data_IF_549359024898
#
_entry.id   IF_549359024898
#
_cell.length_a   1.000
_cell.length_b   1.000
_cell.length_c   1.000
_cell.angle_alpha   90.00
_cell.angle_beta   90.00
_cell.angle_gamma   90.00
#
_symmetry.space_group_name_H-M   'P 1'
#
loop_
_entity.id
_entity.type
_entity.pdbx_description
1 polymer ?
#
# COMPACT_ATOMS: atom_id res chain seq x y z
N UNK A 1 0.31 -78.06 -32.37
CA UNK A 1 2.26 -77.51 -32.47
C UNK A 1 1.76 -76.59 -32.87
N UNK A 2 2.12 -75.79 -32.16
CA UNK A 2 2.73 -73.77 -32.33
C UNK A 2 1.24 -72.73 -32.78
N UNK A 3 0.93 -72.27 -31.89
CA UNK A 3 1.58 -70.68 -31.80
C UNK A 3 1.63 -69.52 -32.17
N UNK A 4 1.29 -68.44 -31.32
CA UNK A 4 1.38 -66.77 -32.24
C UNK A 4 -0.53 -66.18 -31.94
N UNK A 5 -0.72 -66.19 -30.81
CA UNK A 5 -0.37 -65.04 -30.10
C UNK A 5 -0.84 -63.68 -30.12
N UNK A 6 -1.81 -63.21 -29.25
CA UNK A 6 -3.05 -62.24 -29.70
C UNK A 6 -1.83 -60.97 -29.31
N UNK A 7 -1.97 -59.76 -30.18
CA UNK A 7 -1.38 -58.76 -30.16
C UNK A 7 -2.80 -57.60 -29.82
N UNK A 8 -2.64 -57.28 -28.23
CA UNK A 8 -3.85 -56.33 -27.85
C UNK A 8 -2.71 -55.40 -27.04
N UNK A 9 -2.94 -54.42 -27.14
CA UNK A 9 -2.49 -52.46 -26.47
C UNK A 9 -1.51 -52.19 -25.99
N UNK A 10 -1.21 -51.39 -26.06
CA UNK A 10 -0.48 -50.27 -25.29
C UNK A 10 0.39 -49.87 -26.45
N UNK A 11 -0.43 -48.51 -26.54
CA UNK A 11 -0.24 -46.81 -27.31
C UNK A 11 0.13 -46.17 -25.45
N UNK A 12 1.62 -46.56 -25.36
CA UNK A 12 2.37 -45.64 -24.22
C UNK A 12 1.90 -43.67 -24.51
N UNK A 13 0.52 -43.77 -24.50
CA UNK A 13 0.67 -42.05 -24.11
C UNK A 13 1.45 -41.39 -22.95
N UNK A 14 2.54 -41.28 -23.53
CA UNK A 14 3.29 -40.41 -22.34
C UNK A 14 2.61 -39.18 -22.13
N UNK A 15 1.48 -38.77 -20.86
CA UNK A 15 0.95 -37.87 -20.65
C UNK A 15 2.29 -36.80 -19.80
N UNK A 16 3.01 -35.98 -20.65
CA UNK A 16 3.68 -35.60 -19.97
C UNK A 16 2.78 -34.28 -19.24
N UNK A 17 2.71 -34.63 -17.78
CA UNK A 17 1.88 -33.87 -17.20
C UNK A 17 3.26 -32.61 -16.90
N UNK A 18 3.24 -31.49 -17.34
CA UNK A 18 4.13 -30.26 -16.95
C UNK A 18 3.34 -30.12 -15.73
N UNK A 19 3.92 -30.55 -14.75
CA UNK A 19 3.78 -29.87 -13.38
C UNK A 19 4.01 -27.97 -13.21
N UNK A 20 4.04 -26.90 -13.54
CA UNK A 20 4.38 -25.78 -13.58
C UNK A 20 4.13 -26.06 -12.17
N UNK A 21 5.68 -26.12 -11.39
CA UNK A 21 6.08 -25.86 -9.93
C UNK A 21 6.62 -24.83 -10.19
N UNK A 22 6.14 -23.49 -9.67
CA UNK A 22 6.88 -22.19 -9.65
C UNK A 22 7.12 -22.08 -8.12
N UNK A 23 6.91 -22.81 -7.56
CA UNK A 23 6.93 -22.84 -6.07
C UNK A 23 8.31 -23.85 -5.51
N UNK A 24 9.13 -24.15 -6.47
CA UNK A 24 10.39 -25.11 -5.34
C UNK A 24 11.53 -23.92 -5.00
N UNK A 25 11.53 -23.03 -4.91
CA UNK A 25 12.44 -21.92 -5.09
C UNK A 25 11.89 -21.21 -3.34
N UNK A 26 10.85 -20.59 -3.43
CA UNK A 26 10.58 -19.94 -2.32
C UNK A 26 9.74 -20.61 -0.84
N UNK A 27 11.07 -20.38 -0.10
CA UNK A 27 11.01 -20.73 1.02
C UNK A 27 9.81 -20.77 2.04
N UNK A 28 9.33 -19.54 1.88
CA UNK A 28 8.44 -18.82 2.84
C UNK A 28 8.89 -18.31 4.12
N UNK A 29 8.65 -17.14 4.76
CA UNK A 29 9.02 -16.04 5.33
C UNK A 29 9.47 -16.71 6.89
N UNK A 30 8.73 -17.84 7.40
CA UNK A 30 9.25 -18.46 8.65
C UNK A 30 10.69 -19.00 8.50
N UNK A 31 11.04 -19.44 7.63
CA UNK A 31 12.17 -19.51 7.59
C UNK A 31 13.89 -18.88 7.81
N UNK A 32 12.93 -17.01 7.16
CA UNK A 32 14.15 -15.89 7.43
C UNK A 32 13.69 -16.03 8.60
N UNK A 33 12.67 -15.90 9.83
CA UNK A 33 13.21 -15.77 11.14
C UNK A 33 14.10 -16.41 11.67
N UNK A 34 14.49 -17.41 11.68
CA UNK A 34 15.34 -18.35 12.01
C UNK A 34 16.71 -17.64 12.21
N UNK A 35 17.23 -16.45 11.21
CA UNK A 35 18.53 -15.77 11.17
C UNK A 35 18.06 -14.19 11.02
N UNK A 36 16.90 -14.23 10.78
CA UNK A 36 16.72 -12.73 10.50
C UNK A 36 15.71 -12.32 11.59
N UNK A 37 15.18 -12.71 12.87
CA UNK A 37 14.67 -12.43 13.61
C UNK A 37 14.39 -11.56 13.97
N UNK A 38 15.24 -9.91 13.96
CA UNK A 38 15.17 -8.57 13.57
C UNK A 38 14.30 -8.08 12.95
N UNK A 39 14.82 -8.50 11.78
CA UNK A 39 14.04 -7.86 10.33
C UNK A 39 12.42 -8.31 10.57
N UNK A 40 12.33 -9.41 10.40
CA UNK A 40 11.00 -10.55 11.00
C UNK A 40 10.21 -10.02 11.78
N UNK A 41 10.42 -9.64 12.76
CA UNK A 41 9.96 -8.86 13.99
C UNK A 41 9.33 -7.30 13.40
N UNK A 42 10.38 -7.03 12.94
CA UNK A 42 9.90 -5.42 12.68
C UNK A 42 8.83 -5.61 11.81
N UNK A 43 8.98 -6.17 10.40
CA UNK A 43 8.15 -6.86 9.20
C UNK A 43 7.00 -7.26 9.43
N UNK A 44 6.60 -8.11 10.55
CA UNK A 44 5.19 -8.23 11.01
C UNK A 44 5.11 -7.52 11.90
N UNK A 45 5.18 -6.25 12.65
CA UNK A 45 4.27 -5.23 12.87
C UNK A 45 3.95 -4.19 12.07
N UNK A 46 4.59 -4.59 10.60
CA UNK A 46 4.30 -3.28 9.45
C UNK A 46 3.20 -3.65 9.02
N UNK A 47 2.35 -2.72 7.84
CA UNK A 47 1.44 -3.51 6.98
C UNK A 47 1.07 -4.46 5.98
N UNK A 48 2.61 -4.73 5.58
CA UNK A 48 3.21 -5.28 4.43
C UNK A 48 2.57 -6.83 4.60
N UNK A 49 2.56 -7.45 5.63
CA UNK A 49 2.24 -9.10 5.94
C UNK A 49 0.84 -9.27 6.33
N UNK A 50 0.08 -7.49 6.29
CA UNK A 50 -1.59 -7.58 6.78
C UNK A 50 -2.05 -7.25 5.46
N UNK A 51 -1.59 -6.94 4.17
CA UNK A 51 -2.22 -7.16 2.78
C UNK A 51 -3.38 -8.19 2.59
N UNK A 52 -3.20 -9.29 2.85
CA UNK A 52 -3.99 -10.57 2.79
C UNK A 52 -3.85 -11.33 4.19
N UNK A 53 -4.51 -11.46 4.79
CA UNK A 53 -4.38 -12.99 6.03
C UNK A 53 -5.42 -14.16 5.73
N UNK A 54 -5.55 -15.26 5.58
CA UNK A 54 -6.26 -16.47 5.89
C UNK A 54 -7.05 -16.16 7.22
N UNK A 55 -8.27 -16.64 7.27
CA UNK A 55 -9.39 -16.19 8.82
C UNK A 55 -8.74 -16.80 9.34
N UNK A 56 -7.75 -18.09 9.90
CA UNK A 56 -6.94 -18.67 10.88
C UNK A 56 -6.70 -17.72 11.59
N UNK A 57 -5.45 -16.83 11.35
CA UNK A 57 -4.75 -15.90 11.91
C UNK A 57 -5.59 -14.38 11.78
N UNK A 58 -6.56 -14.25 10.87
CA UNK A 58 -7.25 -13.11 10.48
C UNK A 58 -7.66 -12.51 11.74
N UNK A 59 -8.87 -13.94 12.46
CA UNK A 59 -9.86 -13.64 13.51
C UNK A 59 -9.28 -13.12 14.80
N UNK A 60 -8.04 -13.35 14.90
CA UNK A 60 -7.22 -12.57 16.14
C UNK A 60 -7.17 -11.11 16.49
N UNK A 61 -6.82 -10.45 15.13
CA UNK A 61 -7.23 -8.93 15.12
C UNK A 61 -8.27 -8.53 15.68
N UNK A 62 -9.66 -9.33 16.02
CA UNK A 62 -10.75 -8.82 16.74
C UNK A 62 -11.51 -7.70 15.70
N UNK A 63 -11.52 -8.05 14.37
CA UNK A 63 -11.82 -6.82 13.47
C UNK A 63 -13.10 -6.80 14.05
N UNK A 64 -14.29 -5.68 13.52
CA UNK A 64 -15.93 -6.36 13.54
C UNK A 64 -16.38 -6.60 11.86
N UNK A 65 -17.08 -7.55 11.89
CA UNK A 65 -17.52 -8.11 10.85
C UNK A 65 -18.81 -7.24 10.10
N UNK A 66 -18.63 -7.57 8.88
CA UNK A 66 -19.94 -7.26 8.04
C UNK A 66 -21.42 -7.82 8.80
N UNK A 67 -22.47 -6.97 8.18
CA UNK A 67 -23.68 -7.12 8.75
C UNK A 67 -24.18 -8.70 8.61
N UNK A 68 -24.40 -9.22 9.52
CA UNK A 68 -25.01 -10.84 9.50
C UNK A 68 -23.62 -11.89 9.27
N UNK A 69 -22.52 -11.52 9.05
CA UNK A 69 -21.20 -12.36 8.69
C UNK A 69 -20.67 -12.94 10.08
N UNK A 70 -20.24 -13.71 9.80
CA UNK A 70 -19.50 -14.46 11.41
C UNK A 70 -18.09 -15.02 10.87
N UNK A 71 -16.81 -15.40 11.70
CA UNK A 71 -15.81 -15.60 11.23
C UNK A 71 -15.86 -17.27 10.52
N UNK A 72 -17.15 -18.15 10.94
CA UNK A 72 -17.13 -18.79 10.07
C UNK A 72 -17.37 -18.76 8.11
N UNK A 73 -18.06 -17.49 8.04
CA UNK A 73 -18.22 -17.52 6.88
C UNK A 73 -17.06 -16.39 5.89
N UNK A 74 -16.03 -16.35 6.83
CA UNK A 74 -14.74 -15.68 6.08
C UNK A 74 -13.82 -16.81 5.35
N UNK A 75 -12.94 -16.39 3.95
CA UNK A 75 -11.97 -17.16 3.93
C UNK A 75 -10.89 -16.52 4.99
N UNK A 76 -10.73 -14.85 3.82
CA UNK A 76 -9.34 -14.50 4.21
C UNK A 76 -10.23 -12.43 4.85
N UNK A 77 -8.94 -11.98 5.10
CA UNK A 77 -9.32 -10.98 5.42
C UNK A 77 -7.96 -10.27 4.60
N UNK A 78 -8.15 -9.00 3.93
CA UNK A 78 -8.03 -8.04 3.16
C UNK A 78 -7.25 -6.24 4.27
N UNK A 79 -6.19 -6.15 4.53
CA UNK A 79 -5.85 -5.31 5.21
C UNK A 79 -5.96 -5.30 6.94
N UNK A 80 -6.72 -4.46 7.57
CA UNK A 80 -6.78 -4.44 9.16
C UNK A 80 -5.73 -3.94 10.04
N UNK A 81 -4.68 -4.10 9.73
CA UNK A 81 -3.41 -3.13 10.10
C UNK A 81 -3.59 -1.95 10.52
N UNK A 82 -3.64 -1.02 9.60
CA UNK A 82 -3.60 0.46 9.87
C UNK A 82 -4.92 0.95 9.54
N UNK A 83 -5.41 1.37 8.28
CA UNK A 83 -6.69 2.02 7.35
C UNK A 83 -7.65 1.42 7.15
N UNK A 84 -7.63 0.16 6.49
CA UNK A 84 -9.03 -0.09 6.37
C UNK A 84 -9.08 -2.34 6.58
N UNK A 85 -10.29 -2.86 7.06
CA UNK A 85 -10.27 -3.71 6.90
C UNK A 85 -11.43 -4.11 5.49
N UNK A 86 -11.64 -5.46 4.97
CA UNK A 86 -12.66 -6.36 3.98
C UNK A 86 -12.41 -7.54 4.17
N UNK A 87 -13.50 -7.97 3.93
CA UNK A 87 -13.66 -9.23 4.23
C UNK A 87 -14.23 -10.20 2.84
N UNK A 88 -13.62 -11.53 2.64
CA UNK A 88 -13.28 -12.27 1.58
C UNK A 88 -13.79 -13.58 2.17
N UNK A 89 -15.54 -13.67 1.62
CA UNK A 89 -16.25 -15.13 1.96
C UNK A 89 -15.79 -16.68 1.47
N UNK A 90 -16.55 -17.62 1.32
CA UNK A 90 -15.77 -19.24 1.34
C UNK A 90 -15.81 -19.65 0.12
N UNK A 91 -16.51 -18.76 -0.73
CA UNK A 91 -16.05 -18.69 -2.46
C UNK A 91 -14.67 -17.74 -3.21
N UNK A 92 -14.40 -17.23 -2.08
CA UNK A 92 -13.12 -16.12 -2.82
C UNK A 92 -13.57 -14.61 -2.89
N UNK A 93 -14.81 -14.56 -3.07
CA UNK A 93 -15.03 -12.89 -3.33
C UNK A 93 -15.06 -12.13 -2.44
N UNK A 94 -15.04 -11.12 -2.74
CA UNK A 94 -14.95 -9.45 -1.58
C UNK A 94 -16.37 -9.31 -0.85
N UNK A 95 -16.74 -9.66 -0.05
CA UNK A 95 -18.09 -9.32 0.52
C UNK A 95 -18.43 -7.47 0.39
N UNK A 96 -19.70 -7.33 -0.64
CA UNK A 96 -20.03 -6.49 -0.63
C UNK A 96 -21.44 -5.83 -0.73
N UNK A 97 -21.93 -6.78 0.53
CA UNK A 97 -23.26 -6.72 0.32
C UNK A 97 -23.45 -7.21 2.04
N UNK A 98 -25.07 -7.03 2.63
CA UNK A 98 -25.10 -8.02 4.08
C UNK A 98 -25.31 -9.72 3.44
N UNK A 99 -25.29 -10.30 4.58
CA UNK A 99 -25.27 -11.50 4.20
C UNK A 99 -26.56 -11.93 3.91
N UNK A 100 -27.81 -11.20 4.32
CA UNK A 100 -28.99 -12.00 3.57
C UNK A 100 -28.86 -11.27 2.43
N UNK A 101 -28.00 -10.82 1.52
CA UNK A 101 -28.23 -9.78 0.20
C UNK A 101 -28.45 -8.28 0.60
N UNK A 102 -29.17 -8.06 1.51
CA UNK A 102 -29.72 -6.55 1.66
C UNK A 102 -28.01 -5.47 1.77
N UNK A 103 -28.16 -4.32 1.32
CA UNK A 103 -27.57 -2.84 1.48
C UNK A 103 -26.68 -3.32 2.37
N UNK A 104 -25.23 -3.23 2.58
CA UNK A 104 -24.54 -2.64 3.99
C UNK A 104 -23.25 -2.36 3.32
N UNK A 105 -22.65 -1.23 4.53
CA UNK A 105 -21.24 -1.09 3.99
C UNK A 105 -20.08 -1.96 4.79
N UNK A 106 -19.63 -2.88 3.99
CA UNK A 106 -18.66 -3.99 4.14
C UNK A 106 -16.95 -3.21 4.60
N UNK A 107 -17.02 -1.93 4.01
CA UNK A 107 -15.47 -1.68 4.76
C UNK A 107 -15.34 -1.25 5.81
N UNK A 108 -14.45 -1.85 6.87
CA UNK A 108 -14.36 -1.20 8.42
C UNK A 108 -13.14 -0.25 7.89
N UNK A 109 -13.56 1.24 8.24
CA UNK A 109 -12.32 2.11 8.89
C UNK A 109 -11.76 2.06 9.83
N UNK A 110 -10.39 1.48 10.17
CA UNK A 110 -9.52 1.33 11.27
C UNK A 110 -9.19 2.46 11.92
N UNK A 111 -9.16 4.05 11.30
CA UNK A 111 -8.93 5.44 12.49
C UNK A 111 -10.03 5.71 13.18
N UNK A 112 -11.20 5.77 12.65
CA UNK A 112 -12.34 5.86 13.23
C UNK A 112 -13.58 5.37 13.75
N UNK A 113 -13.14 4.06 13.28
CA UNK A 113 -14.43 2.68 13.82
C UNK A 113 -15.27 3.07 12.42
N UNK A 114 -15.85 3.85 11.76
CA UNK A 114 -16.32 4.12 10.61
C UNK A 114 -16.71 2.76 9.74
N UNK A 115 -18.03 2.81 8.99
CA UNK A 115 -18.75 1.33 7.63
C UNK A 115 -18.22 2.55 6.69
N UNK A 116 -17.82 1.68 5.07
CA UNK A 116 -18.14 2.23 4.52
C UNK A 116 -18.72 1.70 3.02
N UNK A 117 -18.98 1.96 2.07
CA UNK A 117 -19.43 1.18 0.96
C UNK A 117 -18.52 0.63 0.08
N UNK A 118 -18.33 -0.45 0.14
CA UNK A 118 -17.19 -0.65 -1.22
C UNK A 118 -17.48 -2.00 -2.29
N UNK A 119 -17.88 -1.52 -3.67
CA UNK A 119 -18.17 -2.32 -4.83
C UNK A 119 -19.89 -2.93 -4.48
N UNK A 120 -20.44 -1.46 -3.71
CA UNK A 120 -21.61 -2.48 -3.09
C UNK A 120 -23.02 -3.12 -3.99
N UNK A 121 -23.16 -4.12 -3.71
CA UNK A 121 -23.95 -5.63 -4.28
C UNK A 121 -23.61 -6.25 -4.93
N UNK A 122 -22.00 -5.65 -5.80
CA UNK A 122 -21.07 -6.60 -7.01
C UNK A 122 -20.60 -7.85 -6.38
N UNK A 123 -20.87 -8.51 -7.27
CA UNK A 123 -20.10 -10.04 -6.74
C UNK A 123 -18.49 -10.02 -7.45
N UNK A 124 -17.72 -9.33 -6.56
CA UNK A 124 -16.49 -8.96 -6.87
C UNK A 124 -14.93 -10.15 -6.29
N UNK A 125 -14.81 -10.72 -7.57
CA UNK A 125 -13.45 -11.01 -7.20
C UNK A 125 -12.58 -10.62 -6.54
N UNK A 126 -11.34 -11.40 -5.87
CA UNK A 126 -10.52 -10.67 -5.43
C UNK A 126 -9.10 -10.84 -6.95
N UNK A 127 -8.92 -9.68 -7.07
CA UNK A 127 -8.35 -9.23 -8.20
C UNK A 127 -6.89 -8.43 -7.76
N UNK A 128 -6.39 -8.13 -6.35
CA UNK A 128 -5.82 -7.43 -5.80
C UNK A 128 -4.45 -8.09 -6.16
N UNK A 129 -4.07 -9.40 -6.12
CA UNK A 129 -2.94 -10.40 -6.25
C UNK A 129 -1.44 -9.41 -6.61
N UNK A 130 -1.56 -9.00 -7.38
CA UNK A 130 -0.57 -8.02 -8.26
C UNK A 130 0.59 -7.20 -7.27
N UNK A 131 -0.14 -6.43 -6.28
CA UNK A 131 0.29 -5.57 -5.29
C UNK A 131 0.23 -5.77 -3.90
N UNK A 132 -0.36 -7.19 -3.62
CA UNK A 132 -1.15 -7.52 -2.61
C UNK A 132 -0.38 -8.78 -1.83
N UNK A 133 0.00 -9.93 -2.58
CA UNK A 133 0.73 -11.08 -2.42
C UNK A 133 1.95 -11.03 -2.40
N UNK A 134 2.39 -12.56 -2.34
CA UNK A 134 4.19 -12.50 -2.54
C UNK A 134 4.29 -13.70 -3.48
N UNK A 135 5.17 -13.22 -5.03
CA UNK A 135 5.17 -13.89 -6.12
C UNK A 135 4.25 -14.75 -6.63
N UNK A 136 3.19 -13.76 -6.70
CA UNK A 136 1.69 -13.65 -7.34
C UNK A 136 2.29 -14.16 -8.77
N UNK A 137 1.11 -15.40 -9.13
CA UNK A 137 0.69 -15.42 -10.28
C UNK A 137 -0.43 -15.34 -10.98
N UNK A 138 -1.21 -14.83 -12.62
CA UNK A 138 -2.46 -14.59 -12.59
C UNK A 138 -3.04 -15.91 -13.04
N UNK A 139 -2.51 -16.87 -13.27
CA UNK A 139 -2.73 -17.89 -13.41
C UNK A 139 -3.79 -18.99 -12.37
N UNK A 140 -5.20 -19.40 -12.34
CA UNK A 140 -5.44 -20.16 -11.09
C UNK A 140 -6.10 -19.35 -10.49
N UNK A 141 -6.72 -20.42 -9.23
CA UNK A 141 -7.07 -19.80 -8.14
C UNK A 141 -6.62 -20.42 -6.96
N UNK A 142 -6.48 -19.39 -5.85
CA UNK A 142 -5.63 -19.60 -4.51
C UNK A 142 -6.69 -20.31 -4.04
N UNK A 143 -6.35 -21.59 -3.37
CA UNK A 143 -7.23 -22.23 -2.68
C UNK A 143 -8.42 -23.14 -2.97
N UNK A 144 -8.27 -23.06 -4.42
CA UNK A 144 -9.49 -23.44 -5.18
C UNK A 144 -11.17 -21.98 -5.49
N UNK A 145 -10.58 -21.30 -5.04
CA UNK A 145 -11.40 -20.25 -4.63
C UNK A 145 -11.83 -19.54 -5.87
N UNK A 146 -12.93 -19.64 -6.60
CA UNK A 146 -13.65 -19.08 -7.71
C UNK A 146 -13.23 -17.42 -7.76
N UNK A 147 -13.61 -17.22 -6.64
CA UNK A 147 -13.14 -15.10 -5.90
C UNK A 147 -11.73 -15.16 -6.90
N UNK A 148 -11.04 -15.60 -6.21
CA UNK A 148 -9.65 -15.39 -6.02
C UNK A 148 -8.82 -15.70 -7.37
N UNK A 149 -8.85 -14.72 -8.07
CA UNK A 149 -7.72 -14.87 -9.55
C UNK A 149 -6.87 -14.50 -9.33
N UNK A 150 -5.94 -15.78 -9.49
CA UNK A 150 -4.19 -16.09 -9.50
C UNK A 150 -4.36 -16.80 -8.41
N UNK A 151 -2.73 -17.21 -8.61
CA UNK A 151 -2.35 -18.14 -6.95
C UNK A 151 -0.84 -17.25 -6.76
N UNK A 152 -0.52 -17.45 -5.30
CA UNK A 152 0.53 -17.52 -4.95
C UNK A 152 1.30 -17.74 -3.76
N UNK A 153 2.97 -17.50 -3.86
CA UNK A 153 3.20 -18.40 -2.50
C UNK A 153 3.56 -18.20 -0.92
N UNK A 154 2.57 -16.77 -0.74
CA UNK A 154 2.67 -16.51 0.75
C UNK A 154 1.56 -15.35 0.43
N UNK A 155 0.73 -15.38 1.47
CA UNK A 155 0.00 -14.41 1.71
C UNK A 155 0.21 -13.18 2.18
N UNK A 156 -0.13 -12.08 1.50
CA UNK A 156 0.27 -10.89 2.11
C UNK A 156 1.85 -10.29 1.20
N UNK A 157 2.42 -9.19 1.62
CA UNK A 157 3.75 -8.66 0.87
C UNK A 157 4.77 -9.08 2.16
N UNK A 158 5.46 -10.52 1.75
CA UNK A 158 6.40 -11.12 2.79
C UNK A 158 7.71 -10.82 1.99
N UNK A 159 8.85 -11.44 2.59
CA UNK A 159 10.14 -11.68 2.82
C UNK A 159 10.63 -11.15 1.18
N UNK A 160 10.12 -12.76 0.42
CA UNK A 160 10.41 -13.23 -0.75
C UNK A 160 9.84 -12.25 -2.19
N UNK A 161 8.84 -11.75 -1.67
CA UNK A 161 8.29 -10.53 -2.91
C UNK A 161 9.21 -9.02 -3.27
N UNK A 162 10.30 -9.00 -1.98
CA UNK A 162 11.26 -8.34 -2.67
C UNK A 162 12.55 -8.68 -2.64
N UNK A 163 12.60 -9.82 -2.00
CA UNK A 163 14.20 -10.72 -1.89
C UNK A 163 14.26 -11.28 -3.00
N UNK A 164 13.45 -12.02 -3.86
CA UNK A 164 13.43 -12.92 -4.37
C UNK A 164 12.95 -14.58 -3.69
N UNK A 165 13.06 -15.69 -4.44
CA UNK A 165 13.04 -16.55 -3.99
C UNK A 165 14.30 -17.44 -3.30
N UNK A 166 13.96 -17.08 -1.87
CA UNK A 166 14.90 -17.37 -1.12
C UNK A 166 15.98 -19.09 -0.82
N UNK A 167 15.71 -19.79 -1.71
CA UNK A 167 16.23 -21.57 -1.72
C UNK A 167 17.62 -21.21 -1.84
N UNK A 168 18.15 -20.55 -3.09
CA UNK A 168 19.90 -20.29 -2.96
C UNK A 168 20.60 -20.04 -1.39
N UNK A 169 19.79 -18.65 -1.18
CA UNK A 169 19.93 -18.23 0.08
C UNK A 169 20.46 -19.04 1.42
N UNK A 170 19.17 -19.82 1.49
CA UNK A 170 19.51 -20.87 2.73
C UNK A 170 20.42 -21.92 2.25
N UNK A 171 20.77 -22.35 0.99
CA UNK A 171 21.69 -23.06 0.90
C UNK A 171 23.42 -23.06 1.21
N UNK A 172 23.94 -21.52 0.54
CA UNK A 172 24.59 -20.60 0.91
C UNK A 172 24.19 -19.02 1.24
N UNK A 173 24.80 -18.69 2.65
CA UNK A 173 24.16 -17.34 3.13
C UNK A 173 25.10 -16.42 2.91
N UNK A 174 25.02 -15.89 1.83
CA UNK A 174 25.97 -14.90 1.60
C UNK A 174 25.09 -13.65 0.81
N UNK A 175 25.60 -12.44 0.29
CA UNK A 175 24.78 -11.16 0.35
C UNK A 175 24.40 -11.75 -1.44
N UNK A 176 25.30 -12.37 -1.92
CA UNK A 176 25.33 -12.47 -3.79
C UNK A 176 23.69 -13.48 -3.85
N UNK A 177 23.28 -14.68 -3.06
CA UNK A 177 22.50 -15.51 -2.96
C UNK A 177 21.16 -14.60 -3.00
N UNK A 178 21.08 -13.67 -2.59
CA UNK A 178 19.76 -12.65 -2.03
C UNK A 178 19.76 -11.55 -2.82
N UNK A 179 18.50 -10.94 -3.59
CA UNK A 179 18.27 -10.26 -3.82
C UNK A 179 18.95 -8.67 -2.95
N UNK A 180 19.09 -7.88 -3.19
CA UNK A 180 19.46 -6.46 -2.84
C UNK A 180 18.33 -5.72 -2.93
N UNK A 181 17.83 -4.98 -2.53
CA UNK A 181 16.33 -3.69 -2.21
C UNK A 181 17.54 -2.38 -2.10
N UNK A 182 18.19 -2.50 -3.68
CA UNK A 182 18.77 -0.96 -3.71
C UNK A 182 18.13 -0.79 -4.81
N UNK A 183 17.61 -1.09 -5.95
CA UNK A 183 16.36 0.15 -7.00
C UNK A 183 15.22 0.45 -6.29
N UNK A 184 15.01 1.74 -6.33
CA UNK A 184 13.96 2.43 -5.92
C UNK A 184 12.75 2.04 -6.62
N UNK A 185 12.97 0.74 -7.85
CA UNK A 185 11.67 0.95 -8.87
C UNK A 185 10.71 -0.22 -7.80
N UNK A 186 11.66 -0.90 -6.92
CA UNK A 186 10.48 -2.14 -6.72
C UNK A 186 9.95 -2.19 -5.42
N UNK A 187 9.67 -0.85 -5.16
CA UNK A 187 8.91 -0.25 -4.12
C UNK A 187 7.25 0.68 -5.33
N UNK A 188 7.66 0.64 -6.35
CA UNK A 188 6.90 1.52 -7.66
C UNK A 188 6.33 0.12 -7.92
N UNK A 189 6.58 -1.00 -8.27
CA UNK A 189 5.80 -2.36 -8.18
C UNK A 189 4.22 -2.24 -7.46
N UNK A 190 4.24 -1.57 -6.35
CA UNK A 190 2.74 -1.38 -5.31
C UNK A 190 2.44 -0.23 -5.43
N UNK A 191 3.76 1.15 -4.91
CA UNK A 191 3.58 1.95 -4.78
C UNK A 191 2.90 3.04 -5.78
N UNK A 192 2.38 2.69 -6.77
CA UNK A 192 2.15 3.34 -7.62
C UNK A 192 0.17 3.28 -8.32
N UNK A 193 -0.38 4.20 -8.99
CA UNK A 193 -1.11 3.99 -10.19
C UNK A 193 -1.18 4.59 -11.41
N UNK A 194 -1.10 3.99 -12.17
CA UNK A 194 -1.22 4.53 -13.79
C UNK A 194 0.22 4.11 -14.24
N UNK A 195 1.34 3.93 -13.52
CA UNK A 195 2.53 3.82 -13.91
C UNK A 195 3.28 4.54 -12.49
N UNK A 196 4.46 4.75 -13.06
CA UNK A 196 5.51 5.21 -11.49
C UNK A 196 6.07 6.81 -12.59
N UNK A 197 5.01 7.40 -13.23
CA UNK A 197 5.51 8.94 -13.74
C UNK A 197 5.00 9.48 -12.70
N UNK A 198 5.51 11.29 -12.97
CA UNK A 198 4.97 12.40 -11.98
C UNK A 198 4.05 12.82 -12.18
N UNK A 199 2.81 12.00 -12.05
CA UNK A 199 1.44 12.50 -12.66
C UNK A 199 0.63 11.50 -11.21
N UNK A 200 0.64 12.40 -10.28
CA UNK A 200 -0.36 11.05 -9.25
C UNK A 200 -1.59 11.42 -9.24
N UNK A 201 -2.04 10.61 -9.74
CA UNK A 201 -3.86 10.40 -9.98
C UNK A 201 -4.65 10.99 -8.57
N UNK A 202 -5.50 11.88 -8.71
CA UNK A 202 -6.40 12.47 -7.69
C UNK A 202 -8.01 12.26 -8.31
N UNK A 203 -8.85 12.76 -6.70
CA UNK A 203 -10.44 12.50 -6.97
C UNK A 203 -10.48 12.56 -5.45
N UNK A 204 -11.73 13.81 -5.65
CA UNK A 204 -12.69 14.17 -4.64
C UNK A 204 -11.93 15.14 -4.00
N UNK A 205 -10.85 15.90 -4.55
CA UNK A 205 -10.25 16.74 -3.36
C UNK A 205 -9.34 16.16 -2.97
N UNK A 206 -8.73 15.08 -3.39
CA UNK A 206 -7.44 14.42 -2.60
C UNK A 206 -6.69 13.78 -3.54
N UNK A 207 -5.49 13.69 -3.29
CA UNK A 207 -4.41 12.52 -4.21
C UNK A 207 -5.04 11.02 -3.97
N UNK A 208 -5.19 10.44 -4.84
CA UNK A 208 -5.16 8.93 -4.49
C UNK A 208 -3.75 8.02 -3.67
N UNK A 209 -4.96 6.91 -2.65
CA UNK A 209 -3.94 6.43 -2.02
C UNK A 209 -3.06 5.61 -3.14
N UNK A 210 -1.94 4.94 -2.75
CA UNK A 210 -1.12 3.86 -3.12
C UNK A 210 -0.02 5.08 -4.49
N UNK A 211 -0.12 5.99 -3.99
CA UNK A 211 0.51 7.37 -5.34
C UNK A 211 2.41 7.39 -5.02
N UNK A 212 2.87 7.00 -3.96
CA UNK A 212 3.67 7.44 -3.12
C UNK A 212 5.01 7.95 -4.19
N UNK A 213 5.45 6.77 -5.35
CA UNK A 213 6.53 7.16 -5.99
C UNK A 213 5.71 8.16 -6.57
N UNK A 214 4.98 8.40 -7.42
CA UNK A 214 4.05 9.51 -8.63
C UNK A 214 4.21 10.70 -7.67
N UNK A 215 4.03 10.72 -6.22
CA UNK A 215 3.91 12.22 -5.76
C UNK A 215 5.25 12.40 -5.72
N UNK A 216 6.56 11.46 -5.16
CA UNK A 216 7.63 11.85 -4.76
C UNK A 216 8.87 12.69 -6.30
N UNK A 217 8.64 11.73 -7.62
CA UNK A 217 8.64 12.49 -8.61
C UNK A 217 8.41 13.71 -9.37
N UNK A 218 6.78 13.51 -8.64
CA UNK A 218 6.14 15.39 -9.25
C UNK A 218 7.01 16.03 -8.08
N UNK A 219 7.62 15.53 -6.59
CA UNK A 219 7.74 16.45 -5.82
C UNK A 219 9.22 16.98 -6.02
N UNK A 220 9.77 17.90 -4.84
CA UNK A 220 11.49 18.33 -4.78
C UNK A 220 12.11 17.42 -4.65
N UNK A 221 12.04 15.82 -4.52
CA UNK A 221 12.74 14.82 -3.75
C UNK A 221 12.48 13.91 -5.18
N UNK A 222 12.49 14.01 -6.58
CA UNK A 222 11.94 13.12 -6.73
C UNK A 222 13.29 12.18 -7.66
N UNK A 223 14.46 12.35 -7.11
CA UNK A 223 15.53 11.98 -7.63
C UNK A 223 15.91 10.67 -6.35
N UNK A 224 15.37 10.82 -5.43
CA UNK A 224 15.48 10.33 -4.19
C UNK A 224 14.97 9.02 -3.93
N UNK A 225 15.64 8.24 -3.36
CA UNK A 225 15.37 6.69 -3.17
C UNK A 225 14.18 6.52 -1.86
N UNK A 226 13.19 5.46 -2.07
CA UNK A 226 12.24 5.19 -0.72
C UNK A 226 13.07 5.25 0.72
N UNK A 227 14.27 4.23 0.29
CA UNK A 227 14.89 3.63 1.82
C UNK A 227 15.90 4.38 2.43
N UNK A 228 16.16 6.13 1.79
CA UNK A 228 16.97 6.93 2.10
C UNK A 228 16.02 7.55 3.30
N UNK A 229 14.84 7.76 3.33
CA UNK A 229 13.94 7.92 4.29
C UNK A 229 13.19 7.08 5.55
N UNK A 230 13.34 5.74 4.48
CA UNK A 230 12.20 5.03 5.20
C UNK A 230 13.10 3.34 5.44
N UNK A 231 12.82 2.65 6.85
CA UNK A 231 13.89 1.71 6.39
C UNK A 231 12.33 0.65 6.17
N UNK A 232 12.78 -0.33 5.31
CA UNK A 232 11.80 -1.05 4.19
C UNK A 232 11.11 -2.18 5.46
N UNK A 233 11.88 -2.87 6.30
CA UNK A 233 11.38 -3.67 7.06
C UNK A 233 10.54 -3.22 8.37
N UNK A 234 10.31 -2.05 8.48
CA UNK A 234 10.15 -1.49 9.79
C UNK A 234 8.09 -0.24 9.21
N UNK A 235 7.61 -0.29 10.37
CA UNK A 235 6.07 0.60 10.13
C UNK A 235 6.94 1.98 9.40
N UNK A 236 6.27 2.71 8.05
CA UNK A 236 6.91 3.87 7.35
C UNK A 236 6.54 4.84 8.80
N UNK A 237 5.73 4.87 9.46
CA UNK A 237 5.73 5.83 10.65
C UNK A 237 6.91 5.93 11.57
N UNK A 238 7.55 5.02 11.80
CA UNK A 238 8.62 4.86 12.59
C UNK A 238 10.14 5.45 11.65
N UNK A 239 9.81 6.46 11.15
CA UNK A 239 11.33 7.69 10.31
C UNK A 239 11.81 7.88 11.56
N UNK A 240 13.24 8.16 11.19
CA UNK A 240 13.63 8.85 12.25
C UNK A 240 13.29 9.97 12.96
N UNK A 241 12.96 10.68 14.07
CA UNK A 241 12.69 12.23 14.20
C UNK A 241 13.95 13.29 13.61
N UNK A 242 13.68 14.29 12.93
CA UNK A 242 14.27 15.35 12.25
C UNK A 242 14.51 14.60 11.52
N UNK A 243 14.92 13.72 10.84
CA UNK A 243 15.31 12.87 9.60
C UNK A 243 15.91 13.78 8.16
N UNK A 244 14.83 15.56 7.74
CA UNK A 244 14.80 16.24 6.82
C UNK A 244 16.21 16.95 7.59
N UNK A 245 16.62 17.61 8.68
CA UNK A 245 17.66 18.04 9.17
C UNK A 245 19.16 17.82 9.06
N UNK A 246 19.38 16.56 8.73
CA UNK A 246 20.74 15.97 8.09
C UNK A 246 20.81 16.68 6.69
N UNK A 247 20.26 16.83 5.83
CA UNK A 247 20.34 17.52 4.59
C UNK A 247 19.93 18.77 4.95
N UNK A 248 18.72 19.47 5.63
CA UNK A 248 18.55 20.71 6.14
C UNK A 248 18.87 21.31 6.84
N UNK A 249 19.97 21.02 7.58
CA UNK A 249 20.88 21.66 9.07
C UNK A 249 20.33 23.44 9.00
N UNK A 250 20.51 24.30 7.97
CA UNK A 250 20.13 25.91 7.82
C UNK A 250 18.73 26.31 8.70
N UNK A 251 17.95 25.32 7.33
CA UNK A 251 16.56 25.69 7.49
C UNK A 251 15.83 25.18 8.85
N UNK A 252 16.42 24.13 9.62
CA UNK A 252 16.11 23.37 10.88
C UNK A 252 16.66 24.14 12.49
N UNK A 253 18.07 25.06 12.00
CA UNK A 253 18.13 26.07 12.81
C UNK A 253 17.30 27.00 12.98
N UNK A 254 17.37 27.70 11.82
CA UNK A 254 16.15 28.65 11.57
C UNK A 254 14.52 28.67 12.17
N UNK A 255 14.48 27.74 11.34
CA UNK A 255 12.80 26.91 11.94
C UNK A 255 12.77 26.84 13.36
N UNK A 256 14.24 26.20 13.99
CA UNK A 256 13.60 26.19 15.66
C UNK A 256 13.68 27.63 16.20
N UNK A 257 13.65 28.79 16.16
CA UNK A 257 13.31 29.97 16.53
C UNK A 257 12.32 30.44 16.09
N UNK A 258 11.55 29.51 15.61
CA UNK A 258 9.96 30.55 14.96
C UNK A 258 8.99 29.90 16.93
N UNK A 259 8.04 30.35 15.96
CA UNK A 259 6.99 29.95 16.75
C UNK A 259 6.40 28.67 17.23
N UNK A 260 6.58 27.86 15.39
CA UNK A 260 6.01 26.49 15.47
C UNK A 260 6.77 25.37 15.79
N UNK A 261 8.57 25.90 15.29
CA UNK A 261 9.52 25.55 15.77
C UNK A 261 9.30 25.05 17.57
N UNK A 262 9.22 26.36 18.43
CA UNK A 262 8.96 26.28 19.51
C UNK A 262 7.91 25.56 20.49
N UNK A 263 7.06 25.48 19.31
CA UNK A 263 5.83 24.75 19.38
C UNK A 263 5.95 22.98 19.19
N UNK A 264 7.27 22.88 18.88
CA UNK A 264 7.48 21.51 18.54
C UNK A 264 6.91 20.48 17.29
N UNK A 265 6.18 21.57 16.13
CA UNK A 265 5.53 21.39 15.10
C UNK A 265 6.98 20.83 14.30
N UNK A 266 6.81 19.43 14.12
CA UNK A 266 7.58 18.79 13.18
C UNK A 266 7.57 19.11 11.31
N UNK A 267 8.17 19.26 11.11
CA UNK A 267 8.35 19.93 9.10
C UNK A 267 7.39 19.15 8.48
N UNK A 268 6.96 17.35 8.76
CA UNK A 268 6.17 16.54 8.29
C UNK A 268 4.97 17.08 8.50
N UNK A 269 4.36 18.07 9.54
CA UNK A 269 3.02 18.41 9.49
C UNK A 269 2.72 19.21 8.03
N UNK A 270 3.56 20.38 7.65
CA UNK A 270 3.52 21.52 7.20
C UNK A 270 3.58 20.77 5.08
N UNK A 271 5.29 20.24 5.79
CA UNK A 271 5.56 19.73 4.46
C UNK A 271 5.05 18.20 3.23
N UNK A 272 4.22 17.44 4.98
CA UNK A 272 3.52 16.13 4.26
C UNK A 272 2.44 15.91 4.66
N UNK A 273 1.48 16.89 5.30
CA UNK A 273 0.25 16.82 5.47
C UNK A 273 -0.61 15.47 4.41
N UNK A 274 -1.98 15.40 5.54
CA UNK A 274 -2.82 14.50 5.00
C UNK A 274 -3.25 14.45 3.72
N UNK A 275 -2.85 15.01 2.53
CA UNK A 275 -3.45 15.46 0.98
C UNK A 275 -3.96 14.51 0.25
N UNK A 276 -3.62 13.12 0.58
CA UNK A 276 -3.82 11.70 0.15
C UNK A 276 -4.59 11.32 0.98
N UNK A 277 -5.66 10.28 0.14
CA UNK A 277 -7.18 9.45 0.82
C UNK A 277 -6.86 8.13 0.52
N UNK A 278 -7.12 7.02 1.38
CA UNK A 278 -7.24 5.95 1.58
C UNK A 278 -8.18 5.29 1.81
N UNK A 279 -8.81 6.00 2.80
CA UNK A 279 -10.17 5.02 3.89
C UNK A 279 -11.19 6.71 4.02
N UNK A 280 -11.03 7.35 4.87
CA UNK A 280 -11.39 8.50 5.39
C UNK A 280 -10.69 9.82 5.08
N UNK A 281 -11.62 11.01 5.34
CA UNK A 281 -11.00 12.24 5.15
C UNK A 281 -11.89 12.69 6.43
N UNK A 282 -11.39 13.24 7.13
CA UNK A 282 -11.43 13.76 8.59
C UNK A 282 -11.87 15.18 8.30
N UNK A 283 -11.23 15.99 7.68
CA UNK A 283 -11.65 17.50 7.38
C UNK A 283 -11.85 17.44 5.87
N UNK A 284 -12.16 19.06 5.17
CA UNK A 284 -12.19 19.74 3.96
C UNK A 284 -11.01 19.01 2.96
N UNK A 285 -10.08 19.39 4.09
CA UNK A 285 -8.67 19.34 3.22
C UNK A 285 -7.72 18.36 4.04
N UNK A 286 -8.16 17.59 4.45
CA UNK A 286 -7.61 16.14 5.68
C UNK A 286 -8.06 15.23 5.19
N UNK A 287 -7.27 14.33 4.49
CA UNK A 287 -7.15 13.07 4.26
C UNK A 287 -6.62 11.80 5.43
N UNK A 288 -6.43 10.82 4.98
CA UNK A 288 -6.29 10.20 6.25
C UNK A 288 -4.25 9.73 5.65
N UNK A 289 -3.54 9.99 4.58
CA UNK A 289 -2.39 9.20 4.43
C UNK A 289 -1.16 10.49 3.91
N UNK A 290 -0.43 10.62 4.49
CA UNK A 290 0.59 11.78 3.92
C UNK A 290 1.07 11.99 2.81
N UNK A 291 1.36 12.92 2.29
CA UNK A 291 1.75 13.20 0.79
C UNK A 291 3.19 13.36 1.00
N UNK A 292 3.82 13.08 -0.33
CA UNK A 292 5.41 12.53 -0.38
C UNK A 292 5.74 13.74 -1.83
N UNK A 293 4.84 14.90 -2.09
CA UNK A 293 5.24 15.96 -2.69
C UNK A 293 6.03 16.82 -2.32
N UNK A 294 6.29 16.98 -0.64
CA UNK A 294 7.10 17.76 0.12
C UNK A 294 6.89 19.33 -0.08
N UNK A 295 6.80 20.37 -0.93
CA UNK A 295 6.75 21.60 -1.87
C UNK A 295 5.91 22.04 -1.63
N UNK A 296 5.41 23.29 -0.83
CA UNK A 296 4.33 23.82 -0.61
C UNK A 296 4.24 25.15 -1.79
N UNK A 297 2.98 25.38 -2.45
CA UNK A 297 2.75 26.67 -3.15
C UNK A 297 2.02 27.85 -2.18
N UNK A 298 2.35 28.68 -2.12
CA UNK A 298 1.55 29.59 -0.47
C UNK A 298 1.01 30.23 -1.44
N UNK A 299 1.00 30.71 -3.05
CA UNK A 299 -0.10 31.71 -3.69
C UNK A 299 -1.46 31.74 -3.50
N UNK A 300 -2.20 32.44 -3.58
CA UNK A 300 -3.83 32.72 -2.99
C UNK A 300 -4.50 32.09 -4.07
N UNK A 301 -4.45 31.66 -5.31
CA UNK A 301 -4.82 31.47 -6.57
C UNK A 301 -4.26 30.12 -6.59
N UNK A 302 -3.09 29.48 -6.18
CA UNK A 302 -2.83 28.24 -6.38
C UNK A 302 -3.75 27.00 -6.33
N UNK A 303 -4.00 26.18 -7.34
CA UNK A 303 -4.49 24.54 -7.18
C UNK A 303 -3.67 24.00 -7.17
N UNK A 304 -3.68 23.00 -6.07
CA UNK A 304 -3.15 21.72 -6.09
C UNK A 304 -3.55 20.71 -7.02
N UNK A 305 -4.35 20.83 -7.69
CA UNK A 305 -5.00 19.66 -8.66
C UNK A 305 -4.93 20.42 -10.25
N UNK A 306 -4.72 19.26 -11.32
CA UNK A 306 -4.97 19.69 -12.52
C UNK A 306 -6.09 18.96 -12.98
N UNK A 307 -7.07 19.57 -14.08
CA UNK A 307 -7.79 18.24 -14.67
C UNK A 307 -7.14 18.16 -16.26
N UNK A 308 -6.86 16.82 -16.70
CA UNK A 308 -6.73 16.90 -17.85
C UNK A 308 -7.73 15.92 -18.55
N UNK A 309 -7.99 16.73 -19.89
CA UNK A 309 -9.14 15.57 -20.39
C UNK A 309 -8.43 14.73 -21.94
N UNK A 310 -8.63 13.99 -22.23
CA UNK A 310 -8.38 13.23 -23.45
C UNK A 310 -9.06 11.91 -23.76
N UNK A 311 -9.50 11.65 -25.02
CA UNK A 311 -10.06 10.66 -25.65
C UNK A 311 -11.92 10.85 -25.03
N UNK A 312 -12.70 12.36 -24.39
CA UNK A 312 -13.64 12.60 -23.89
C UNK A 312 -13.19 12.05 -22.59
N UNK A 313 -12.54 12.03 -21.69
CA UNK A 313 -12.54 11.55 -20.78
C UNK A 313 -11.58 12.20 -19.62
N UNK A 314 -12.18 13.17 -18.42
CA UNK A 314 -11.49 13.78 -17.38
C UNK A 314 -11.05 13.08 -16.70
N UNK A 315 -9.90 13.31 -16.35
CA UNK A 315 -8.70 12.77 -15.27
C UNK A 315 -8.40 13.65 -14.60
N UNK A 316 -8.42 13.97 -13.27
CA UNK A 316 -7.52 15.01 -12.08
C UNK A 316 -6.32 14.20 -11.92
N UNK A 317 -5.18 14.90 -11.78
CA UNK A 317 -3.52 14.77 -11.23
C UNK A 317 -3.41 16.20 -9.77
N UNK A 318 -2.36 15.58 -9.17
CA UNK A 318 -2.18 16.21 -8.35
C UNK A 318 -1.10 17.30 -9.04
N UNK A 319 -0.82 18.70 -8.92
CA UNK A 319 0.43 18.69 -9.24
C UNK A 319 1.58 19.03 -8.34
N UNK A 320 3.28 18.94 -8.73
CA UNK A 320 3.79 18.56 -8.27
C UNK A 320 4.14 19.90 -6.69
N UNK A 321 3.42 20.12 -5.90
CA UNK A 321 2.85 21.04 -4.95
C UNK A 321 1.93 20.73 -4.10
N UNK A 322 1.81 20.82 -2.84
CA UNK A 322 0.63 20.90 -1.82
C UNK A 322 0.47 22.65 -1.62
N UNK A 323 -0.92 23.28 -1.26
CA UNK A 323 -1.78 24.23 -1.09
C UNK A 323 -1.45 24.50 0.16
N UNK A 324 -1.98 25.74 0.79
CA UNK A 324 -2.01 26.31 2.23
C UNK A 324 -3.45 25.51 2.84
N UNK A 325 -4.38 25.46 2.20
CA UNK A 325 -5.83 24.82 2.76
C UNK A 325 -5.20 23.05 3.25
N UNK A 326 -4.70 22.72 2.22
CA UNK A 326 -3.88 21.27 3.24
C UNK A 326 -3.20 21.00 4.01
N UNK A 327 -1.74 22.51 4.12
CA UNK A 327 -0.83 22.42 5.11
C UNK A 327 -1.60 22.96 6.13
N UNK A 328 -2.43 24.32 6.09
CA UNK A 328 -2.59 25.36 7.25
C UNK A 328 -4.00 25.04 7.97
N UNK A 329 -4.95 24.53 7.31
CA UNK A 329 -6.39 24.62 7.52
C UNK A 329 -6.80 23.66 8.65
N UNK A 330 -5.97 22.52 8.61
CA UNK A 330 -6.25 21.57 9.78
C UNK A 330 -5.80 21.71 11.35
N UNK A 331 -4.96 22.43 10.89
CA UNK A 331 -4.71 23.27 12.48
C UNK A 331 -5.29 24.75 12.89
N UNK A 332 -5.18 25.47 12.03
CA UNK A 332 -6.15 26.32 11.90
C UNK A 332 -8.05 26.47 11.24
N UNK A 333 -8.39 25.76 11.53
CA UNK A 333 -9.60 25.37 10.87
C UNK A 333 -10.48 27.07 11.18
N UNK A 334 -10.25 27.55 11.71
CA UNK A 334 -11.47 29.17 11.93
C UNK A 334 -10.87 29.96 10.78
N UNK A 335 -9.95 29.74 9.95
CA UNK A 335 -9.30 30.64 9.02
C UNK A 335 -9.55 30.16 7.77
N UNK A 336 -9.19 31.27 6.74
CA UNK A 336 -9.49 30.77 4.92
C UNK A 336 -8.26 31.00 4.15
N UNK A 337 -8.41 30.31 3.12
CA UNK A 337 -7.15 30.16 2.39
C UNK A 337 -5.91 31.48 2.35
N UNK A 338 -6.91 32.84 2.19
CA UNK A 338 -6.60 34.08 1.96
C UNK A 338 -5.79 34.47 2.97
N UNK A 339 -6.10 34.29 4.50
CA UNK A 339 -5.44 34.01 5.81
C UNK A 339 -4.21 33.47 5.51
N UNK A 340 -4.01 31.82 5.22
CA UNK A 340 -2.88 31.17 5.31
C UNK A 340 -2.40 31.37 3.99
N UNK A 341 -2.65 31.91 3.15
CA UNK A 341 -1.45 32.77 1.83
C UNK A 341 -0.94 33.47 2.57
N UNK A 342 -1.40 34.57 2.96
CA UNK A 342 -1.03 36.03 3.58
C UNK A 342 -0.05 36.05 4.24
N UNK A 343 -0.08 34.73 5.67
CA UNK A 343 0.96 34.68 6.51
C UNK A 343 1.92 33.18 6.33
N UNK A 344 1.37 32.86 5.34
CA UNK A 344 2.55 31.93 5.05
C UNK A 344 3.58 32.53 4.16
N UNK A 345 4.69 33.56 4.45
CA UNK A 345 5.67 33.86 4.54
C UNK A 345 7.00 34.07 5.65
N UNK A 346 8.28 33.82 5.09
CA UNK A 346 9.60 33.60 6.44
C UNK A 346 9.43 32.51 7.64
N UNK A 347 8.61 31.40 6.90
CA UNK A 347 8.45 30.29 8.18
C UNK A 347 9.51 29.59 8.74
N UNK A 348 10.93 29.73 7.73
CA UNK A 348 12.07 29.51 8.20
C UNK A 348 12.81 30.35 8.65
N UNK A 349 12.66 31.17 9.38
CA UNK A 349 13.35 32.67 9.47
C UNK A 349 13.65 33.74 8.29
N UNK A 350 13.74 34.88 8.58
CA UNK A 350 13.97 35.91 7.66
C UNK A 350 15.11 35.64 6.41
N UNK A 351 14.98 35.40 5.68
CA UNK A 351 15.69 35.59 4.32
C UNK A 351 14.57 35.92 3.41
#
# INVERSE_FOLDING_TARGET
MNLKLLLFILLNSCFLLSSTTFANDYVGSEKCFDCHSEQYNKWQASGHPWKLRKVEKARYAKLPLPPGYSWDDISYVIGGANKKARFIDKDGFIITAAKDGSEAKTQYNIEDGSWSFYHKGEKKPYACGPCHMTAYSPEGHQDNLEGMVGTWAEDGITCEECHGPGMEHLRNPVKTTIKKITEVDLCGKCHQRGGTGPEPPASKGFIRHHEQINELKAGAHGDLSCVECHNPHERAILVKKNLCADCHGDIAASYAATLHGKQGTECIECHMPKASKSAISVASYTGDVRTHIVKINTAADANMFKEVEKDGKKTTYAKGFVTVEYTCLSCHGSRDKAWASKYATHFHGNK
#
